data_IF_003112585820
#
_entry.id   IF_003112585820
#
_cell.length_a   1.000
_cell.length_b   1.000
_cell.length_c   1.000
_cell.angle_alpha   90.00
_cell.angle_beta   90.00
_cell.angle_gamma   90.00
#
_symmetry.space_group_name_H-M   'P 1'
#
loop_
_entity.id
_entity.type
_entity.pdbx_description
1 polymer ?
#
# COMPACT_ATOMS: atom_id res chain seq x y z
N UNK A 1 -27.91 -0.33 -14.82
CA UNK A 1 -28.10 0.44 -13.34
C UNK A 1 -28.40 -1.23 -12.23
N UNK A 2 -28.43 -1.30 -11.11
CA UNK A 2 -28.93 -2.42 -10.21
C UNK A 2 -29.76 -1.68 -9.17
N UNK A 3 -30.93 -2.08 -9.56
CA UNK A 3 -32.70 -1.79 -8.15
C UNK A 3 -32.16 -2.57 -7.19
N UNK A 4 -32.67 -1.77 -5.99
CA UNK A 4 -32.37 -2.47 -4.87
C UNK A 4 -33.03 -4.11 -4.19
N UNK A 5 -33.82 -3.95 -5.15
CA UNK A 5 -34.44 -5.61 -5.25
C UNK A 5 -33.48 -6.72 -5.80
N UNK A 6 -32.45 -6.15 -6.70
CA UNK A 6 -31.62 -7.01 -7.47
C UNK A 6 -30.56 -7.63 -6.47
N UNK A 7 -30.53 -8.96 -7.40
CA UNK A 7 -29.26 -9.88 -6.82
C UNK A 7 -28.15 -9.55 -6.54
N UNK A 8 -27.58 -9.01 -5.59
CA UNK A 8 -26.29 -8.73 -5.30
C UNK A 8 -25.06 -9.83 -5.32
N UNK A 9 -23.74 -9.79 -6.10
CA UNK A 9 -22.58 -11.01 -5.62
C UNK A 9 -22.41 -10.92 -4.20
N UNK A 10 -22.34 -12.24 -4.03
CA UNK A 10 -22.03 -12.63 -2.99
C UNK A 10 -20.22 -11.76 -2.68
N UNK A 11 -20.05 -11.50 -1.23
CA UNK A 11 -18.87 -10.86 -0.97
C UNK A 11 -17.73 -12.06 -1.40
N UNK A 12 -17.83 -13.37 -1.11
CA UNK A 12 -17.04 -14.00 -1.90
C UNK A 12 -16.65 -14.11 -3.23
N UNK A 13 -17.91 -13.37 -3.87
CA UNK A 13 -17.25 -13.24 -5.78
C UNK A 13 -16.72 -12.45 -5.95
N UNK A 14 -16.67 -11.52 -4.98
CA UNK A 14 -16.32 -10.00 -5.14
C UNK A 14 -14.62 -10.39 -4.82
N UNK A 15 -14.48 -10.52 -3.47
CA UNK A 15 -12.66 -11.19 -2.54
C UNK A 15 -12.26 -12.43 -4.33
N UNK A 16 -12.77 -13.26 -5.08
CA UNK A 16 -12.45 -13.92 -6.15
C UNK A 16 -12.05 -13.69 -6.93
N UNK A 17 -12.97 -12.47 -7.48
CA UNK A 17 -12.43 -11.48 -8.30
C UNK A 17 -11.58 -10.37 -8.30
N UNK A 18 -11.30 -10.29 -7.16
CA UNK A 18 -10.61 -9.15 -6.78
C UNK A 18 -8.74 -9.67 -6.81
N UNK A 19 -8.85 -10.84 -6.19
CA UNK A 19 -7.73 -11.66 -5.82
C UNK A 19 -7.38 -12.73 -7.34
N UNK A 20 -8.04 -12.58 -8.37
CA UNK A 20 -8.19 -13.59 -9.21
C UNK A 20 -7.77 -12.21 -10.73
N UNK A 21 -9.24 -11.99 -11.64
CA UNK A 21 -9.69 -11.87 -12.79
C UNK A 21 -8.99 -10.03 -12.24
N UNK A 22 -9.30 -9.09 -11.24
CA UNK A 22 -8.84 -7.90 -11.27
C UNK A 22 -7.76 -7.76 -11.08
N UNK A 23 -6.75 -8.54 -10.05
CA UNK A 23 -5.91 -8.18 -9.75
C UNK A 23 -4.25 -7.22 -10.15
N UNK A 24 -4.18 -8.05 -11.58
CA UNK A 24 -2.70 -7.59 -12.31
C UNK A 24 -3.59 -6.36 -13.63
N UNK A 25 -4.92 -6.56 -13.41
CA UNK A 25 -5.66 -5.91 -14.74
C UNK A 25 -5.93 -4.13 -14.60
N UNK A 26 -4.93 -3.69 -13.64
CA UNK A 26 -4.71 -2.40 -13.67
C UNK A 26 -6.49 -1.81 -13.40
N UNK A 27 -7.44 -2.01 -12.74
CA UNK A 27 -8.85 -2.05 -12.99
C UNK A 27 -9.04 -0.92 -11.90
N UNK A 28 -8.28 -1.10 -10.71
CA UNK A 28 -8.63 -0.35 -9.72
C UNK A 28 -7.82 1.08 -9.62
N UNK A 29 -6.76 0.93 -9.99
CA UNK A 29 -6.18 2.05 -10.35
C UNK A 29 -6.76 2.91 -11.78
N UNK A 30 -7.04 2.13 -13.07
CA UNK A 30 -8.12 2.70 -13.94
C UNK A 30 -9.21 3.77 -13.31
N UNK A 31 -10.29 2.62 -12.01
CA UNK A 31 -11.01 3.21 -11.78
C UNK A 31 -10.76 4.54 -10.77
N UNK A 32 -9.81 4.63 -9.93
CA UNK A 32 -9.10 5.54 -8.51
C UNK A 32 -9.31 6.42 -10.13
N UNK A 33 -8.27 6.40 -11.04
CA UNK A 33 -8.03 7.88 -11.81
C UNK A 33 -9.23 8.53 -12.48
N UNK A 34 -10.29 7.20 -12.68
CA UNK A 34 -11.34 8.17 -13.01
C UNK A 34 -12.22 8.89 -12.29
N UNK A 35 -12.24 8.83 -11.15
CA UNK A 35 -13.15 9.41 -9.97
C UNK A 35 -12.05 10.81 -9.49
N UNK A 36 -10.74 10.88 -9.55
CA UNK A 36 -10.35 11.86 -9.59
C UNK A 36 -10.69 12.68 -10.43
N UNK A 37 -10.02 12.43 -11.89
CA UNK A 37 -10.50 13.21 -13.03
C UNK A 37 -11.87 13.99 -12.95
N UNK A 38 -13.18 13.41 -11.96
CA UNK A 38 -14.22 13.68 -12.11
C UNK A 38 -14.57 14.51 -11.28
N UNK A 39 -13.58 14.65 -10.00
CA UNK A 39 -13.37 15.51 -9.10
C UNK A 39 -12.49 16.95 -9.56
N UNK A 40 -11.57 16.46 -10.34
CA UNK A 40 -11.18 17.58 -11.00
C UNK A 40 -12.10 18.80 -11.91
N UNK A 41 -12.96 17.67 -12.46
CA UNK A 41 -14.45 18.20 -13.16
C UNK A 41 -15.06 19.39 -12.39
N UNK A 42 -15.21 18.54 -11.26
CA UNK A 42 -16.18 19.26 -10.65
C UNK A 42 -15.58 20.37 -9.68
N UNK A 43 -14.24 20.99 -9.89
CA UNK A 43 -13.63 22.02 -9.29
C UNK A 43 -13.16 21.48 -7.80
N UNK A 44 -13.30 20.50 -7.76
CA UNK A 44 -12.87 20.06 -6.19
C UNK A 44 -11.80 19.99 -5.64
N UNK A 45 -10.76 19.49 -6.78
CA UNK A 45 -8.99 19.92 -6.83
C UNK A 45 -8.30 21.12 -7.30
N UNK A 46 -7.84 21.74 -6.26
CA UNK A 46 -7.09 23.30 -7.31
C UNK A 46 -5.93 22.83 -6.96
N UNK A 47 -5.19 21.97 -6.28
CA UNK A 47 -3.91 21.65 -7.22
C UNK A 47 -2.75 22.41 -6.41
N UNK A 48 -3.18 23.60 -5.45
CA UNK A 48 -2.21 24.34 -4.55
C UNK A 48 -1.68 24.00 -3.33
N UNK A 49 -1.80 22.86 -2.54
CA UNK A 49 -1.26 22.01 -1.75
C UNK A 49 -1.85 20.98 -1.46
N UNK A 50 -0.67 20.34 -1.21
CA UNK A 50 -1.06 18.36 -0.91
C UNK A 50 -0.46 18.14 0.67
N UNK A 51 -1.12 17.71 0.94
CA UNK A 51 -0.75 16.78 2.44
C UNK A 51 -0.69 15.86 2.09
N UNK A 52 0.51 15.04 3.06
CA UNK A 52 0.57 13.40 3.22
C UNK A 52 0.43 12.92 4.42
N UNK A 53 -0.64 12.06 4.61
CA UNK A 53 -0.84 11.47 5.58
C UNK A 53 -1.25 9.71 5.20
N UNK A 54 -0.35 8.68 6.58
CA UNK A 54 -0.29 7.92 6.70
C UNK A 54 -1.11 7.32 7.63
N UNK A 55 -1.55 5.55 7.29
CA UNK A 55 -2.35 4.94 8.16
C UNK A 55 -1.81 3.72 8.14
N UNK A 56 -1.66 3.40 9.71
CA UNK A 56 -1.19 1.90 9.65
C UNK A 56 -2.27 0.62 9.53
N UNK A 57 -2.25 -0.06 8.69
CA UNK A 57 -2.97 -1.25 8.57
C UNK A 57 -2.27 -2.52 9.30
N UNK A 58 -2.55 -3.46 9.92
CA UNK A 58 -2.21 -4.53 10.65
C UNK A 58 -2.24 -5.88 9.71
N UNK A 59 -1.03 -6.11 9.43
CA UNK A 59 -0.62 -7.39 8.60
C UNK A 59 -1.41 -8.60 8.92
N UNK A 60 -2.14 -9.59 8.14
CA UNK A 60 -2.55 -11.01 8.70
C UNK A 60 -1.19 -11.93 8.96
N UNK A 61 -0.23 -11.68 9.79
CA UNK A 61 1.19 -12.17 10.03
C UNK A 61 1.05 -12.42 11.50
N UNK A 62 0.67 -13.43 11.86
CA UNK A 62 0.66 -14.11 13.45
C UNK A 62 2.09 -13.95 14.20
N UNK A 63 2.23 -13.41 15.22
CA UNK A 63 3.40 -12.88 15.55
C UNK A 63 4.05 -14.32 16.12
N UNK A 64 3.00 -15.46 16.51
CA UNK A 64 3.79 -16.91 16.52
C UNK A 64 4.26 -17.42 15.44
N UNK A 65 4.39 -16.78 14.49
CA UNK A 65 5.21 -17.31 13.34
C UNK A 65 6.46 -16.21 13.04
N UNK A 66 6.64 -15.73 13.47
CA UNK A 66 7.57 -14.38 13.66
C UNK A 66 9.26 -15.19 13.94
N UNK A 67 10.25 -14.68 13.54
CA UNK A 67 11.42 -14.90 14.53
C UNK A 67 12.24 -13.89 13.93
N UNK A 68 13.74 -13.36 14.86
CA UNK A 68 14.49 -12.81 14.58
C UNK A 68 15.09 -12.26 13.22
N UNK A 69 15.41 -11.37 13.05
CA UNK A 69 15.55 -11.04 11.81
C UNK A 69 16.98 -10.60 11.32
N UNK A 70 18.23 -11.36 12.43
CA UNK A 70 19.16 -11.07 12.67
C UNK A 70 19.37 -12.90 12.37
N UNK A 71 18.44 -14.14 12.51
CA UNK A 71 18.38 -14.83 12.40
C UNK A 71 18.88 -16.00 10.71
N UNK A 72 19.84 -16.42 10.50
CA UNK A 72 19.18 -17.20 9.11
C UNK A 72 18.45 -18.33 9.06
N UNK A 73 17.86 -17.68 8.22
CA UNK A 73 16.94 -18.48 8.10
C UNK A 73 16.70 -19.22 6.62
N UNK A 74 16.22 -20.74 6.71
CA UNK A 74 16.30 -21.53 5.12
C UNK A 74 14.95 -21.69 4.52
N UNK A 75 14.96 -20.28 3.79
CA UNK A 75 13.38 -20.49 2.91
C UNK A 75 13.27 -21.95 2.25
N UNK A 76 11.42 -22.43 2.20
CA UNK A 76 11.50 -23.28 1.32
C UNK A 76 11.53 -22.78 -0.20
N UNK A 77 11.17 -24.32 -0.83
CA UNK A 77 11.38 -23.64 -2.34
C UNK A 77 9.83 -22.74 -2.91
N UNK A 78 10.58 -21.69 -3.85
CA UNK A 78 9.35 -20.28 -4.02
C UNK A 78 8.63 -20.89 -4.69
N UNK A 79 8.82 -22.20 -5.76
CA UNK A 79 7.62 -22.88 -5.98
C UNK A 79 6.14 -23.78 -4.99
N UNK A 80 6.81 -23.74 -3.94
CA UNK A 80 5.60 -24.43 -3.04
C UNK A 80 5.83 -23.29 -1.68
N UNK A 81 5.98 -21.95 -1.46
CA UNK A 81 5.92 -21.05 -0.86
C UNK A 81 4.61 -20.61 -0.83
N UNK A 82 3.74 -19.83 0.07
CA UNK A 82 2.64 -18.84 -0.26
C UNK A 82 3.56 -17.58 -0.65
N UNK A 83 2.60 -17.01 -2.07
CA UNK A 83 2.71 -15.88 -2.39
C UNK A 83 3.85 -15.05 -1.48
N UNK A 84 3.18 -14.43 -0.63
CA UNK A 84 3.89 -13.14 0.23
C UNK A 84 5.45 -13.32 0.13
N UNK A 85 5.63 -14.84 0.75
CA UNK A 85 6.80 -15.36 0.84
C UNK A 85 7.89 -15.15 -0.94
N UNK A 86 7.45 -15.88 -1.74
CA UNK A 86 7.86 -15.88 -2.77
C UNK A 86 8.20 -14.32 -3.12
N UNK A 87 7.08 -13.09 -3.31
CA UNK A 87 7.72 -12.08 -3.72
C UNK A 87 8.78 -11.24 -2.78
N UNK A 88 8.69 -11.87 -1.22
CA UNK A 88 9.67 -11.23 -0.68
C UNK A 88 11.28 -11.48 -0.82
N UNK A 89 11.27 -13.15 -1.58
CA UNK A 89 12.48 -13.76 -1.52
C UNK A 89 12.82 -12.75 -3.31
N UNK A 90 11.89 -12.76 -4.21
CA UNK A 90 12.08 -12.24 -5.44
C UNK A 90 12.49 -10.66 -5.12
N UNK A 91 12.28 -10.34 -4.44
CA UNK A 91 12.56 -8.58 -3.64
C UNK A 91 14.31 -8.53 -3.72
N UNK A 92 14.51 -9.68 -2.59
CA UNK A 92 15.75 -9.89 -1.97
C UNK A 92 16.97 -9.58 -2.80
N UNK A 93 16.71 -10.53 -3.82
CA UNK A 93 17.67 -10.09 -5.02
C UNK A 93 17.87 -9.02 -5.85
N UNK A 94 16.91 -8.07 -5.32
CA UNK A 94 16.83 -6.41 -5.67
C UNK A 94 17.43 -5.74 -4.54
N UNK A 95 17.55 -5.64 -3.65
CA UNK A 95 17.93 -4.64 -2.18
C UNK A 95 19.41 -4.35 -2.72
N UNK A 96 19.19 -2.92 -2.25
CA UNK A 96 20.36 -2.04 -2.32
C UNK A 96 21.37 -3.15 -0.89
N UNK A 97 22.95 -2.55 -1.07
CA UNK A 97 23.69 -3.71 0.15
C UNK A 97 23.41 -2.29 1.01
N UNK A 98 23.39 -2.85 2.19
CA UNK A 98 23.21 -1.80 3.56
C UNK A 98 21.06 -1.65 4.19
N UNK A 99 20.10 -2.64 3.17
CA UNK A 99 19.01 -2.46 3.95
C UNK A 99 19.53 -2.97 5.67
N UNK A 100 18.59 -2.00 6.44
CA UNK A 100 18.60 -2.40 7.92
C UNK A 100 17.88 -3.43 8.18
N UNK A 101 18.78 -4.45 8.85
CA UNK A 101 18.56 -5.54 9.20
C UNK A 101 16.54 -5.65 10.16
N UNK A 102 15.66 -6.32 9.70
CA UNK A 102 14.07 -5.71 10.23
C UNK A 102 14.24 -6.74 12.02
N UNK A 103 13.70 -6.15 12.91
CA UNK A 103 14.17 -6.83 14.03
C UNK A 103 13.27 -8.03 14.11
N UNK A 104 12.32 -7.86 13.64
CA UNK A 104 11.88 -9.69 13.09
C UNK A 104 10.80 -9.53 11.83
N UNK A 105 10.78 -11.09 11.42
CA UNK A 105 10.19 -11.41 10.53
C UNK A 105 9.09 -12.23 10.66
N UNK A 106 7.60 -12.08 9.94
CA UNK A 106 7.02 -13.06 9.59
C UNK A 106 7.10 -14.02 8.28
N UNK A 107 7.32 -15.50 9.22
CA UNK A 107 7.15 -16.48 8.16
C UNK A 107 6.03 -16.30 7.30
N UNK A 108 5.33 -15.61 7.43
CA UNK A 108 4.14 -16.14 6.92
C UNK A 108 3.27 -14.84 6.10
N UNK A 109 4.41 -13.35 5.99
CA UNK A 109 4.26 -12.27 5.12
C UNK A 109 5.77 -11.39 5.53
N UNK A 110 6.60 -11.85 5.37
CA UNK A 110 7.70 -11.08 5.27
C UNK A 110 8.34 -9.78 5.06
N UNK A 111 6.85 -9.35 3.90
CA UNK A 111 7.73 -8.01 3.93
C UNK A 111 6.40 -7.12 4.69
N UNK A 112 5.75 -7.65 5.56
CA UNK A 112 4.89 -6.84 6.64
C UNK A 112 6.33 -6.33 7.80
N UNK A 113 5.97 -5.04 7.83
CA UNK A 113 7.24 -4.67 9.11
C UNK A 113 6.72 -5.05 10.49
N UNK A 114 7.81 -5.38 11.37
CA UNK A 114 7.23 -5.53 12.76
C UNK A 114 7.04 -4.01 13.74
N UNK A 115 6.41 -3.31 14.03
CA UNK A 115 5.89 -2.14 14.30
C UNK A 115 4.79 -2.10 15.47
N UNK A 116 5.08 -1.00 16.15
CA UNK A 116 4.20 -0.62 17.78
C UNK A 116 3.85 0.36 17.73
N UNK A 117 1.75 0.76 17.50
CA UNK A 117 1.86 2.16 18.16
C UNK A 117 2.42 2.51 19.72
N UNK A 118 2.12 4.28 19.59
CA UNK A 118 3.02 4.07 21.11
C UNK A 118 1.80 4.14 22.30
N UNK A 119 2.60 3.06 22.74
CA UNK A 119 2.47 2.76 23.79
C UNK A 119 1.49 1.37 23.92
N UNK A 120 1.13 0.94 22.53
CA UNK A 120 0.37 -0.40 22.75
C UNK A 120 1.48 -1.72 22.26
N UNK A 121 0.76 -2.85 22.39
CA UNK A 121 1.74 -3.86 22.11
C UNK A 121 2.05 -3.76 20.25
N UNK A 122 3.76 -4.45 20.12
CA UNK A 122 4.14 -4.72 18.84
C UNK A 122 3.46 -5.78 17.48
N UNK A 123 3.12 -5.58 16.54
CA UNK A 123 2.29 -6.45 15.75
C UNK A 123 3.18 -6.11 14.09
N UNK A 124 2.52 -6.72 13.48
CA UNK A 124 2.89 -6.92 11.59
C UNK A 124 2.32 -5.96 10.70
N UNK A 125 2.56 -4.78 10.12
CA UNK A 125 1.99 -3.73 9.66
C UNK A 125 2.66 -3.45 8.36
N UNK A 126 1.66 -3.06 7.36
CA UNK A 126 1.90 -2.23 6.47
C UNK A 126 1.64 -0.53 6.73
N UNK A 127 2.15 0.48 6.26
CA UNK A 127 1.47 1.99 6.04
C UNK A 127 0.82 2.21 4.81
N UNK A 128 -0.85 2.57 4.75
CA UNK A 128 -0.98 3.08 3.82
C UNK A 128 -0.83 4.85 3.62
N UNK A 129 -0.23 5.42 2.19
CA UNK A 129 0.15 6.59 2.41
C UNK A 129 -0.55 7.59 1.37
N UNK A 130 -1.29 8.38 1.60
CA UNK A 130 -2.00 9.28 1.07
C UNK A 130 -1.31 10.44 0.87
N UNK A 131 -1.61 10.81 -0.83
CA UNK A 131 -1.18 12.55 -1.23
C UNK A 131 -2.75 13.03 -1.50
N UNK A 132 -2.92 13.94 -0.48
CA UNK A 132 -4.59 14.33 -0.72
C UNK A 132 -4.10 16.11 -1.16
N UNK A 133 -5.19 16.80 -1.50
CA UNK A 133 -5.80 17.81 -2.00
C UNK A 133 -6.16 18.62 -0.86
N UNK A 134 -5.34 19.65 -0.41
CA UNK A 134 -5.92 20.07 0.60
C UNK A 134 -7.21 21.05 0.50
N UNK A 135 -7.64 21.40 -0.30
CA UNK A 135 -8.32 22.64 -0.49
C UNK A 135 -10.24 21.75 -0.07
N UNK A 136 -10.20 20.35 -0.72
CA UNK A 136 -11.90 19.96 -0.35
C UNK A 136 -11.80 18.08 0.16
N UNK A 137 -9.71 18.26 0.30
CA UNK A 137 -9.50 16.70 1.22
C UNK A 137 -10.02 15.65 0.10
N UNK A 138 -9.51 15.95 -1.26
CA UNK A 138 -9.75 14.92 -2.35
C UNK A 138 -8.20 14.23 -2.36
N UNK A 139 -8.15 12.75 -2.07
CA UNK A 139 -6.97 11.91 -2.18
C UNK A 139 -6.83 11.43 -3.62
N UNK A 140 -5.39 12.07 -4.48
CA UNK A 140 -5.10 12.12 -5.35
C UNK A 140 -4.16 10.80 -5.69
N UNK A 141 -3.69 10.39 -4.88
CA UNK A 141 -2.76 9.15 -4.99
C UNK A 141 -2.88 8.30 -3.37
N UNK A 142 -2.96 6.86 -4.21
CA UNK A 142 -2.22 6.20 -2.53
C UNK A 142 -0.81 5.42 -3.11
N UNK A 143 -0.71 5.17 -1.80
CA UNK A 143 1.11 4.15 -2.40
C UNK A 143 0.69 3.21 -0.50
N UNK A 144 1.35 1.44 -0.99
CA UNK A 144 0.98 1.07 0.22
C UNK A 144 2.66 0.96 0.08
N UNK A 145 3.17 1.07 1.61
CA UNK A 145 4.48 0.85 1.75
C UNK A 145 4.66 -0.30 3.19
N UNK A 146 5.76 -1.26 3.06
CA UNK A 146 6.24 -1.59 4.80
C UNK A 146 6.35 -0.26 5.86
N UNK A 147 5.54 -0.45 6.83
CA UNK A 147 5.64 0.50 7.56
C UNK A 147 7.04 1.29 8.45
N UNK A 148 7.86 1.66 7.70
CA UNK A 148 8.66 2.06 8.08
C UNK A 148 8.87 3.80 7.45
N UNK A 149 9.95 4.44 8.07
CA UNK A 149 9.99 6.06 7.66
C UNK A 149 10.12 6.20 6.33
N UNK A 150 11.48 5.02 6.41
CA UNK A 150 12.56 5.91 4.28
C UNK A 150 11.16 5.28 3.47
N UNK A 151 10.40 4.35 3.97
CA UNK A 151 9.48 4.00 2.78
C UNK A 151 8.28 4.92 2.31
N UNK A 152 7.51 5.59 3.82
CA UNK A 152 6.78 6.66 3.94
C UNK A 152 7.22 8.22 3.09
N UNK A 153 8.90 8.40 2.74
CA UNK A 153 9.31 9.82 1.96
C UNK A 153 9.52 9.52 0.70
N UNK A 154 10.30 7.79 0.34
CA UNK A 154 9.73 7.13 -0.61
C UNK A 154 8.52 7.48 -1.83
N UNK A 155 7.27 6.73 -1.00
CA UNK A 155 6.40 6.35 -1.31
C UNK A 155 5.96 8.17 -2.00
N UNK A 156 5.67 9.18 -0.91
CA UNK A 156 5.56 10.60 -0.99
C UNK A 156 5.95 10.98 -2.59
N UNK A 157 7.09 10.88 -2.65
CA UNK A 157 8.00 11.56 -3.90
C UNK A 157 7.26 10.68 -5.36
N UNK A 158 7.13 9.31 -5.15
CA UNK A 158 6.50 8.71 -6.03
C UNK A 158 5.15 8.94 -6.28
N UNK A 159 4.36 9.40 -5.05
CA UNK A 159 3.14 10.24 -5.39
C UNK A 159 3.00 11.20 -6.13
N UNK A 160 3.80 12.04 -5.98
CA UNK A 160 4.07 13.62 -6.21
C UNK A 160 3.99 13.54 -7.63
N UNK A 161 5.23 12.23 -8.11
CA UNK A 161 5.17 12.22 -9.63
C UNK A 161 4.04 11.26 -10.58
N UNK A 162 3.22 10.58 -10.09
CA UNK A 162 2.77 10.06 -10.59
C UNK A 162 1.49 10.71 -10.59
N UNK A 163 1.43 12.21 -9.86
CA UNK A 163 -0.01 12.53 -9.91
C UNK A 163 0.21 13.70 -11.10
N UNK A 164 1.60 14.42 -10.94
CA UNK A 164 1.90 15.10 -12.16
C UNK A 164 2.00 14.74 -13.64
N UNK A 165 2.35 13.19 -13.58
CA UNK A 165 2.17 12.51 -15.01
C UNK A 165 1.11 12.06 -15.34
N UNK A 166 -0.27 11.76 -14.29
CA UNK A 166 -1.60 11.24 -14.21
C UNK A 166 -2.36 12.67 -14.95
N UNK A 167 -2.44 13.95 -14.34
CA UNK A 167 -3.77 14.74 -13.71
C UNK A 167 -2.57 16.05 -14.24
N UNK A 168 -1.47 15.94 -14.14
CA UNK A 168 -0.74 17.46 -14.81
C UNK A 168 -1.02 18.73 -13.84
N UNK A 169 -1.06 18.11 -12.44
CA UNK A 169 -0.77 18.79 -11.08
C UNK A 169 0.51 18.97 -10.68
N UNK A 170 0.71 19.94 -10.30
CA UNK A 170 2.20 20.17 -9.53
C UNK A 170 1.78 21.27 -8.22
N UNK A 171 2.16 20.74 -7.21
CA UNK A 171 1.91 21.11 -5.66
C UNK A 171 2.60 22.42 -5.37
N UNK A 172 2.01 23.71 -5.10
CA UNK A 172 2.74 24.68 -4.64
C UNK A 172 3.31 24.79 -3.20
N UNK A 173 2.80 24.34 -2.09
CA UNK A 173 3.36 23.06 -1.31
C UNK A 173 3.04 21.97 -0.64
N UNK A 174 4.01 21.43 -0.16
CA UNK A 174 4.06 20.00 0.43
C UNK A 174 3.72 20.59 1.99
N UNK A 175 2.67 19.09 2.96
CA UNK A 175 2.52 19.44 3.95
C UNK A 175 2.66 17.59 4.52
N UNK A 176 3.77 17.67 5.63
CA UNK A 176 3.30 16.03 6.05
C UNK A 176 3.94 16.31 7.39
#
# INVERSE_FOLDING_TARGET
>A
RLSLDDVVPNHSTFSKNRHGRFRESGTFRWVFDKVVRACMVAGLVKGEGFAVDASIIEAEAGSKLAMPGDEPHVWQNPSVCKRAVREYLEGLDHEAPGATVPKRISLADPQSSWTAAPGGPAFFAYSTNYLIDVAHGVILDVEATPAHRTAEVESTKLMVERVKTNFDITPQRLIG
#
